data_IF_417466020491
#
_entry.id   IF_417466020491
#
_cell.length_a   1.000
_cell.length_b   1.000
_cell.length_c   1.000
_cell.angle_alpha   90.00
_cell.angle_beta   90.00
_cell.angle_gamma   90.00
#
_symmetry.space_group_name_H-M   'P 1'
#
loop_
_entity.id
_entity.type
_entity.pdbx_description
1 polymer ?
#
# COMPACT_ATOMS: atom_id res chain seq x y z
N UNK A 1 23.37 7.79 13.97
CA UNK A 1 24.12 7.37 15.14
C UNK A 1 24.24 6.48 15.04
N UNK A 2 25.41 5.53 15.26
CA UNK A 2 26.31 4.55 15.28
C UNK A 2 25.72 3.54 15.81
N UNK A 3 25.38 4.22 17.15
CA UNK A 3 25.37 2.40 18.58
C UNK A 3 23.62 2.26 18.05
N UNK A 4 22.96 0.93 17.16
CA UNK A 4 21.96 0.02 17.54
C UNK A 4 21.31 -0.65 18.98
N UNK A 5 20.51 -0.39 19.69
CA UNK A 5 20.67 -1.08 20.42
C UNK A 5 18.67 -2.10 20.51
N UNK A 6 18.69 -3.18 21.09
CA UNK A 6 17.10 -3.88 20.69
C UNK A 6 17.01 -4.09 22.52
N UNK A 7 16.05 -3.61 23.03
CA UNK A 7 15.80 -3.61 24.54
C UNK A 7 14.87 -4.20 24.50
N UNK A 8 14.52 -5.53 25.70
CA UNK A 8 13.25 -5.78 26.10
C UNK A 8 12.61 -4.92 27.06
N UNK A 9 11.64 -4.33 27.02
CA UNK A 9 10.78 -3.25 27.82
C UNK A 9 10.25 -4.01 28.91
N UNK A 10 9.64 -5.36 29.20
CA UNK A 10 9.06 -5.89 30.13
C UNK A 10 10.09 -6.13 30.88
N UNK A 11 11.36 -7.46 30.70
CA UNK A 11 12.31 -7.45 31.19
C UNK A 11 13.58 -6.43 31.74
N UNK A 12 12.97 -5.44 31.48
CA UNK A 12 13.93 -4.37 31.20
C UNK A 12 15.65 -4.48 30.99
N UNK A 13 15.75 -5.42 30.37
CA UNK A 13 16.98 -5.91 29.78
C UNK A 13 17.49 -5.56 28.37
N UNK A 14 18.07 -5.51 28.25
CA UNK A 14 19.43 -5.30 26.66
C UNK A 14 19.17 -6.36 26.24
N UNK A 15 18.67 -6.47 25.04
CA UNK A 15 18.73 -8.07 24.36
C UNK A 15 20.12 -7.80 23.31
N UNK A 16 20.33 -6.74 21.95
CA UNK A 16 20.49 -7.37 21.82
C UNK A 16 21.94 -5.69 21.36
N UNK A 17 23.01 -5.51 21.14
CA UNK A 17 23.75 -4.18 20.31
C UNK A 17 24.92 -4.42 19.59
N UNK A 18 24.93 -3.24 18.87
CA UNK A 18 25.62 -3.40 17.49
C UNK A 18 26.32 -1.79 17.25
N UNK A 19 27.77 -1.98 16.19
CA UNK A 19 28.20 -0.55 16.68
C UNK A 19 28.05 -0.26 14.97
N UNK A 20 27.11 0.07 14.31
CA UNK A 20 27.71 0.33 12.87
C UNK A 20 28.38 1.17 12.20
N UNK A 21 29.50 0.73 11.44
CA UNK A 21 30.27 1.28 10.71
C UNK A 21 30.54 2.70 10.27
N UNK A 22 28.75 3.17 9.48
CA UNK A 22 28.27 4.89 8.93
C UNK A 22 27.35 4.82 10.19
N UNK A 23 26.54 5.99 10.14
CA UNK A 23 25.83 6.20 10.70
C UNK A 23 24.29 5.81 10.36
N UNK A 24 23.42 5.26 11.33
CA UNK A 24 22.35 4.76 10.56
C UNK A 24 21.54 6.20 10.57
N UNK A 25 20.93 6.38 9.30
CA UNK A 25 20.06 7.56 9.01
C UNK A 25 18.75 7.44 9.08
N UNK A 26 18.35 6.04 8.46
CA UNK A 26 17.04 5.96 8.96
C UNK A 26 16.82 4.30 9.50
N UNK A 27 15.48 4.15 9.84
CA UNK A 27 15.02 2.83 10.71
C UNK A 27 13.88 2.29 10.84
N UNK A 28 13.72 1.29 10.66
CA UNK A 28 11.97 0.70 10.62
C UNK A 28 11.88 -0.65 11.23
N UNK A 29 10.83 -1.49 11.77
CA UNK A 29 10.47 -2.77 11.93
C UNK A 29 10.01 -3.31 10.44
N UNK A 30 10.56 -3.80 9.67
CA UNK A 30 10.68 -4.69 8.64
C UNK A 30 9.78 -6.08 8.77
N UNK A 31 9.15 -6.43 10.08
CA UNK A 31 8.59 -7.76 10.01
C UNK A 31 8.47 -7.65 12.04
N UNK A 32 7.95 -8.59 12.66
CA UNK A 32 7.71 -8.90 13.85
C UNK A 32 8.85 -8.78 15.02
N UNK A 33 10.33 -9.47 13.90
CA UNK A 33 11.17 -9.75 14.34
C UNK A 33 12.55 -9.28 13.77
N UNK A 34 12.18 -7.99 12.31
CA UNK A 34 13.34 -7.79 11.80
C UNK A 34 13.23 -6.32 11.44
N UNK A 35 14.50 -5.59 11.90
CA UNK A 35 14.85 -4.12 11.73
C UNK A 35 15.35 -3.78 10.57
N UNK A 36 14.39 -3.08 9.45
CA UNK A 36 15.36 -2.27 8.22
C UNK A 36 16.40 -1.24 8.95
N UNK A 37 17.13 -1.42 8.71
CA UNK A 37 18.82 -0.03 9.27
C UNK A 37 19.22 0.42 7.64
N UNK A 38 18.92 1.73 7.46
CA UNK A 38 19.45 2.26 6.26
C UNK A 38 20.32 3.54 6.57
N UNK A 39 21.12 3.22 5.91
CA UNK A 39 23.06 4.13 6.15
C UNK A 39 22.86 5.34 4.76
N UNK A 40 24.01 5.57 4.90
CA UNK A 40 24.23 6.62 3.47
C UNK A 40 24.47 5.99 2.53
N UNK A 41 24.98 4.66 2.20
CA UNK A 41 25.52 4.08 1.53
C UNK A 41 24.93 2.73 0.99
N UNK A 42 23.85 2.05 2.57
CA UNK A 42 23.20 0.69 2.23
C UNK A 42 22.19 0.81 3.04
N UNK A 43 21.69 -0.19 2.60
CA UNK A 43 20.25 -0.93 3.40
C UNK A 43 20.71 -2.42 4.30
N UNK A 44 20.40 -2.45 5.46
CA UNK A 44 20.61 -3.74 6.16
C UNK A 44 19.22 -4.41 6.86
N UNK A 45 19.34 -5.34 7.44
CA UNK A 45 18.18 -6.48 8.19
C UNK A 45 18.80 -6.69 9.02
N UNK A 46 18.03 -6.40 10.49
CA UNK A 46 19.01 -6.90 11.74
C UNK A 46 18.14 -7.38 12.45
N UNK A 47 17.88 -9.12 12.43
CA UNK A 47 16.89 -9.82 13.34
C UNK A 47 17.11 -10.07 14.79
N UNK A 48 15.99 -10.20 15.57
CA UNK A 48 16.01 -9.84 16.96
C UNK A 48 16.71 -11.50 17.61
N UNK A 49 16.44 -12.89 16.51
CA UNK A 49 16.78 -13.75 16.53
C UNK A 49 18.27 -13.57 16.75
N UNK A 50 18.55 -14.91 17.80
CA UNK A 50 19.46 -15.34 18.31
C UNK A 50 20.85 -14.09 18.07
N UNK A 51 21.83 -14.05 18.62
CA UNK A 51 23.53 -13.20 17.98
C UNK A 51 23.44 -12.41 16.73
N UNK A 52 22.21 -12.76 16.17
CA UNK A 52 22.94 -12.24 14.19
C UNK A 52 23.57 -10.56 14.76
N UNK A 53 23.84 -10.13 13.50
CA UNK A 53 24.74 -9.32 13.19
C UNK A 53 23.42 -8.73 11.96
N UNK A 54 23.46 -7.00 11.91
CA UNK A 54 23.22 -6.62 10.74
C UNK A 54 23.45 -7.14 9.42
N UNK A 55 22.81 -7.55 8.59
CA UNK A 55 23.19 -8.82 7.22
C UNK A 55 23.01 -7.50 6.11
N UNK A 56 23.92 -6.83 5.32
CA UNK A 56 23.35 -6.11 4.30
C UNK A 56 22.81 -6.43 3.39
N UNK A 57 21.78 -6.05 2.67
CA UNK A 57 20.88 -6.48 1.68
C UNK A 57 20.99 -5.80 0.34
N UNK A 58 21.17 -4.42 0.39
CA UNK A 58 21.94 -3.79 -0.77
C UNK A 58 22.28 -2.91 -0.83
N UNK A 59 23.29 -1.87 -1.72
CA UNK A 59 23.71 -0.56 -2.08
C UNK A 59 22.56 0.23 -2.07
N UNK A 60 22.51 1.57 -1.81
CA UNK A 60 21.15 2.96 -2.04
C UNK A 60 21.71 3.01 -3.42
N UNK A 61 21.12 3.28 -4.54
CA UNK A 61 20.76 3.68 -5.53
C UNK A 61 21.61 5.23 -5.57
N UNK A 62 22.34 5.51 -6.61
CA UNK A 62 22.48 6.85 -6.98
C UNK A 62 21.08 8.22 -6.95
N UNK A 63 20.44 7.75 -7.19
CA UNK A 63 19.05 8.21 -7.40
C UNK A 63 18.72 9.17 -6.04
N UNK A 64 19.26 8.58 -4.97
CA UNK A 64 18.75 8.55 -3.66
C UNK A 64 19.59 9.38 -2.67
N UNK A 65 20.65 9.43 -3.60
CA UNK A 65 21.80 10.62 -3.10
C UNK A 65 21.56 12.05 -2.51
N UNK A 66 21.53 12.24 -1.23
CA UNK A 66 21.17 13.71 -0.56
C UNK A 66 19.59 13.95 -0.49
N UNK A 67 18.74 12.90 -1.02
CA UNK A 67 17.60 12.42 -0.37
C UNK A 67 17.51 12.31 1.27
N UNK A 68 16.40 12.99 2.04
CA UNK A 68 15.65 12.57 3.33
C UNK A 68 15.11 11.17 3.28
N UNK A 69 15.27 9.79 3.74
CA UNK A 69 14.35 8.83 3.86
C UNK A 69 13.53 9.19 4.73
N UNK A 70 12.42 8.82 3.80
CA UNK A 70 11.34 8.42 5.13
C UNK A 70 10.55 7.62 5.10
N UNK A 71 10.52 6.58 4.35
CA UNK A 71 10.06 5.39 4.54
C UNK A 71 11.04 4.08 4.15
N UNK A 72 10.88 2.90 4.68
CA UNK A 72 11.40 1.56 4.11
C UNK A 72 9.93 0.64 4.28
N UNK A 73 9.86 0.01 3.31
CA UNK A 73 8.89 -1.23 3.10
C UNK A 73 9.70 -2.37 2.18
N UNK A 74 8.74 -3.75 2.88
CA UNK A 74 9.48 -4.75 2.50
C UNK A 74 7.86 -5.87 1.86
N UNK A 75 7.62 -6.41 1.15
CA UNK A 75 6.20 -7.43 0.73
C UNK A 75 6.74 -8.26 2.44
N UNK A 76 5.73 -8.67 2.17
CA UNK A 76 5.36 -10.33 3.17
C UNK A 76 6.90 -11.23 3.52
N UNK A 77 7.10 -11.35 2.04
CA UNK A 77 7.95 -12.95 2.05
C UNK A 77 9.72 -12.12 2.19
N UNK A 78 9.50 -10.69 2.45
CA UNK A 78 10.81 -10.25 2.83
C UNK A 78 11.87 -10.32 1.42
N UNK A 79 11.14 -10.74 0.04
CA UNK A 79 12.12 -11.02 -1.45
C UNK A 79 11.92 -9.28 -1.98
N UNK A 80 10.65 -8.69 -1.78
CA UNK A 80 10.70 -7.43 -2.44
C UNK A 80 10.99 -6.48 -1.23
N UNK A 81 12.34 -5.19 -1.34
CA UNK A 81 12.77 -4.26 -0.18
C UNK A 81 12.54 -2.68 -0.92
N UNK A 82 11.79 -1.59 -0.66
CA UNK A 82 11.63 -0.32 -1.04
C UNK A 82 12.17 0.36 -0.08
N UNK A 83 13.06 1.31 -0.33
CA UNK A 83 13.75 2.58 0.50
C UNK A 83 12.91 3.71 -0.32
N UNK A 84 12.54 4.95 0.57
CA UNK A 84 12.09 5.71 -0.33
C UNK A 84 12.55 6.84 0.47
N UNK A 85 13.09 8.61 0.00
CA UNK A 85 13.15 9.19 0.41
C UNK A 85 12.50 10.43 -0.48
N UNK A 86 12.63 11.58 -0.34
CA UNK A 86 12.52 12.60 -0.43
C UNK A 86 13.12 14.52 -0.98
N UNK A 87 13.32 14.61 -1.50
CA UNK A 87 14.32 16.22 -1.84
C UNK A 87 13.87 17.23 -2.56
N UNK A 88 13.63 18.73 -2.03
CA UNK A 88 13.12 19.67 -2.53
C UNK A 88 14.19 19.76 -3.75
N UNK A 89 13.06 20.34 -5.02
CA UNK A 89 14.05 20.57 -6.33
C UNK A 89 12.76 21.27 -6.84
N UNK A 90 13.44 22.37 -7.81
CA UNK A 90 12.64 22.86 -8.65
C UNK A 90 11.48 23.42 -7.62
N UNK A 91 11.69 23.76 -6.49
CA UNK A 91 9.89 24.43 -5.67
C UNK A 91 8.88 23.53 -5.73
N UNK A 92 9.39 21.77 -5.73
CA UNK A 92 8.49 20.67 -5.33
C UNK A 92 8.93 19.91 -4.61
N UNK A 93 8.43 19.26 -4.20
CA UNK A 93 9.32 17.60 -3.52
C UNK A 93 9.00 16.45 -4.31
N UNK A 94 9.95 16.32 -4.57
CA UNK A 94 10.23 15.34 -5.47
C UNK A 94 10.69 13.76 -4.83
N UNK A 95 9.69 12.97 -4.89
CA UNK A 95 9.93 11.15 -4.50
C UNK A 95 10.98 10.30 -5.34
N UNK A 96 11.47 10.05 -4.37
CA UNK A 96 12.31 8.47 -5.07
C UNK A 96 12.50 7.28 -4.09
N UNK A 97 12.94 6.53 -5.15
CA UNK A 97 12.22 4.95 -4.54
C UNK A 97 13.49 4.43 -5.10
N UNK A 98 14.13 3.32 -4.70
CA UNK A 98 14.60 2.08 -4.95
C UNK A 98 13.85 0.62 -4.45
N UNK A 99 13.22 0.15 -5.61
CA UNK A 99 12.98 -1.22 -5.45
C UNK A 99 13.69 -2.00 -5.93
N UNK A 100 13.79 -3.09 -4.82
CA UNK A 100 14.82 -4.23 -4.85
C UNK A 100 14.72 -5.13 -4.93
N UNK A 101 15.06 -6.22 -5.78
CA UNK A 101 14.62 -7.86 -5.63
C UNK A 101 15.95 -8.45 -5.18
N UNK A 102 15.06 -9.42 -3.88
CA UNK A 102 15.88 -10.13 -3.38
C UNK A 102 16.72 -11.54 -4.15
N UNK A 103 15.88 -12.31 -4.93
CA UNK A 103 15.85 -13.33 -5.82
C UNK A 103 17.01 -12.69 -6.59
N UNK A 104 16.51 -11.52 -7.48
CA UNK A 104 17.41 -11.03 -8.84
C UNK A 104 18.77 -10.28 -8.02
N UNK A 105 18.57 -10.00 -7.70
CA UNK A 105 19.83 -8.91 -6.80
C UNK A 105 19.67 -8.06 -7.87
N UNK A 106 18.49 -7.52 -8.42
CA UNK A 106 18.75 -6.36 -9.11
C UNK A 106 17.96 -5.02 -8.58
N UNK A 107 18.34 -3.97 -8.62
CA UNK A 107 17.66 -2.67 -8.25
C UNK A 107 16.82 -1.99 -8.88
N UNK A 108 15.75 -1.02 -9.04
CA UNK A 108 15.23 0.09 -10.30
C UNK A 108 15.05 1.20 -9.74
N UNK A 109 15.20 2.25 -9.72
CA UNK A 109 15.41 3.35 -9.33
C UNK A 109 13.68 3.60 -9.53
N UNK A 110 12.89 4.42 -8.97
CA UNK A 110 11.37 4.76 -9.53
C UNK A 110 11.28 6.46 -8.84
N UNK A 111 10.70 7.16 -9.77
CA UNK A 111 10.13 8.51 -9.03
C UNK A 111 8.48 7.93 -8.53
N UNK A 112 8.48 8.59 -7.03
CA UNK A 112 7.52 7.96 -6.34
C UNK A 112 7.35 8.75 -4.82
N UNK A 113 6.17 9.23 -4.31
CA UNK A 113 6.48 9.67 -3.42
C UNK A 113 5.90 9.20 -2.06
N UNK A 114 4.43 7.69 -2.00
CA UNK A 114 4.16 7.26 -1.53
C UNK A 114 3.69 5.48 -1.80
N UNK A 115 4.15 4.13 -1.24
CA UNK A 115 3.84 3.33 -2.08
C UNK A 115 3.54 1.58 -0.91
N UNK A 116 2.69 0.98 -1.05
CA UNK A 116 3.20 -0.27 -0.09
C UNK A 116 2.85 -1.69 -1.04
N UNK A 117 2.77 -2.63 -0.48
CA UNK A 117 2.93 -3.98 -1.09
C UNK A 117 1.48 -4.62 -0.66
N UNK A 118 1.17 -5.52 -1.21
CA UNK A 118 -0.20 -6.61 -0.76
C UNK A 118 -0.25 -6.96 -1.30
N UNK A 119 -0.92 -8.42 -1.08
CA UNK A 119 -0.87 -9.88 -1.35
C UNK A 119 -2.62 -9.72 -1.95
N UNK A 120 -2.80 -9.69 -3.44
CA UNK A 120 -4.39 -9.93 -4.44
C UNK A 120 -4.45 -11.05 -4.58
N UNK A 121 -5.40 -12.14 -4.71
CA UNK A 121 -5.90 -12.75 -5.61
C UNK A 121 -6.81 -12.48 -6.19
N UNK A 122 -6.88 -12.53 -7.66
CA UNK A 122 -7.66 -12.36 -8.80
C UNK A 122 -8.68 -13.56 -8.74
N UNK A 123 -9.98 -13.31 -9.73
CA UNK A 123 -11.08 -14.44 -9.28
C UNK A 123 -11.07 -15.22 -10.12
N UNK A 124 -9.77 -15.10 -11.07
CA UNK A 124 -9.42 -16.27 -11.98
C UNK A 124 -8.38 -17.34 -11.53
N UNK A 125 -7.81 -16.89 -10.59
CA UNK A 125 -6.28 -17.02 -10.14
C UNK A 125 -6.46 -17.81 -8.90
N UNK A 126 -6.03 -19.53 -8.96
CA UNK A 126 -5.82 -19.74 -7.58
C UNK A 126 -4.66 -19.01 -6.75
N UNK A 127 -3.54 -18.68 -6.98
CA UNK A 127 -2.31 -18.73 -5.83
C UNK A 127 -2.51 -17.06 -5.91
N UNK A 128 -2.33 -16.17 -5.09
CA UNK A 128 -2.17 -15.01 -4.76
C UNK A 128 -0.79 -14.19 -5.23
N UNK A 129 -1.28 -12.84 -6.02
CA UNK A 129 0.17 -11.68 -6.92
C UNK A 129 0.24 -11.18 -5.95
N UNK A 130 1.64 -11.01 -5.74
CA UNK A 130 2.48 -9.66 -4.84
C UNK A 130 2.58 -8.76 -5.73
N UNK A 131 1.26 -7.43 -4.89
CA UNK A 131 1.42 -6.17 -6.16
C UNK A 131 2.27 -5.22 -5.53
N UNK A 132 2.89 -4.23 -5.99
CA UNK A 132 3.51 -2.58 -5.77
C UNK A 132 2.53 -2.13 -6.08
N UNK A 133 2.37 -1.13 -5.43
CA UNK A 133 1.32 0.26 -5.72
C UNK A 133 2.09 1.49 -5.16
N UNK A 134 2.65 2.17 -5.84
CA UNK A 134 2.87 3.57 -5.66
C UNK A 134 2.19 4.87 -6.26
N UNK A 135 2.32 5.91 -5.11
CA UNK A 135 1.58 7.41 -5.88
C UNK A 135 2.72 8.31 -6.03
N UNK A 136 2.96 9.20 -7.15
CA UNK A 136 3.81 9.92 -7.28
C UNK A 136 2.76 11.70 -7.91
N UNK A 137 3.15 12.79 -7.62
CA UNK A 137 2.71 13.88 -8.45
C UNK A 137 4.12 14.24 -8.56
N UNK A 138 3.71 14.48 -10.08
CA UNK A 138 5.00 14.54 -11.08
C UNK A 138 4.68 15.79 -11.55
N UNK A 139 5.72 16.33 -12.63
CA UNK A 139 5.42 17.43 -13.78
C UNK A 139 4.34 17.39 -14.29
N UNK A 140 4.06 16.10 -14.94
CA UNK A 140 2.83 15.41 -15.42
C UNK A 140 1.34 15.23 -14.59
N UNK A 141 1.49 15.94 -13.24
CA UNK A 141 0.21 15.55 -12.18
C UNK A 141 0.36 14.48 -11.59
N UNK A 142 -0.42 14.10 -10.74
CA UNK A 142 -0.83 12.63 -9.57
C UNK A 142 -1.25 11.60 -10.46
N UNK A 143 0.03 10.46 -10.48
CA UNK A 143 -0.08 9.41 -10.87
C UNK A 143 0.21 8.16 -10.05
N UNK A 144 -1.30 7.05 -9.41
CA UNK A 144 -1.01 5.89 -8.75
C UNK A 144 -0.81 4.82 -9.95
N UNK A 145 0.31 4.15 -9.55
CA UNK A 145 0.75 2.73 -10.35
C UNK A 145 0.35 1.62 -9.86
N UNK A 146 -0.12 0.68 -9.79
CA UNK A 146 -0.49 -0.88 -9.50
C UNK A 146 0.05 -1.82 -10.26
N UNK A 147 1.10 -2.38 -10.25
CA UNK A 147 2.13 -3.66 -10.76
C UNK A 147 1.94 -4.48 -9.72
N UNK A 148 1.72 -6.24 -10.45
CA UNK A 148 3.06 -7.07 -10.22
C UNK A 148 3.99 -7.45 -10.05
N UNK A 149 4.80 -7.35 -9.11
CA UNK A 149 6.39 -7.85 -8.91
C UNK A 149 6.66 -9.29 -8.90
N UNK A 150 7.26 -9.87 -9.63
CA UNK A 150 8.02 -10.81 -9.48
C UNK A 150 7.90 -11.71 -10.67
N UNK A 151 7.94 -12.93 -10.64
CA UNK A 151 7.18 -13.86 -11.69
C UNK A 151 5.65 -14.13 -11.18
N UNK A 152 4.85 -13.83 -12.39
CA UNK A 152 3.52 -14.54 -11.92
C UNK A 152 3.53 -16.11 -11.45
N UNK A 153 2.59 -16.15 -10.57
CA UNK A 153 2.76 -17.81 -10.19
C UNK A 153 1.65 -18.28 -11.60
N UNK A 154 1.73 -19.67 -11.58
CA UNK A 154 0.52 -20.82 -12.42
C UNK A 154 -0.37 -19.83 -12.52
N UNK A 155 -0.82 -19.06 -13.12
CA UNK A 155 -1.84 -18.25 -12.49
C UNK A 155 -1.79 -16.78 -13.99
N UNK A 156 -2.79 -16.38 -14.47
CA UNK A 156 -2.63 -15.05 -15.20
C UNK A 156 -2.29 -14.04 -14.70
N UNK A 157 -0.89 -13.05 -15.35
CA UNK A 157 -0.55 -11.79 -14.24
C UNK A 157 -1.24 -10.37 -14.17
N UNK A 158 -1.49 -10.18 -13.33
CA UNK A 158 -2.20 -8.76 -13.06
C UNK A 158 -1.85 -7.67 -13.92
N UNK A 159 -2.84 -7.24 -14.95
CA UNK A 159 -2.69 -6.38 -15.74
C UNK A 159 -2.37 -4.85 -15.01
N UNK A 160 -1.01 -4.51 -15.51
CA UNK A 160 -0.58 -2.40 -14.81
C UNK A 160 -1.85 -2.21 -14.80
N UNK A 161 -2.08 -1.31 -13.96
CA UNK A 161 -2.84 0.05 -13.80
C UNK A 161 -2.10 1.46 -13.66
N UNK A 162 -2.41 2.11 -14.10
CA UNK A 162 -1.92 3.86 -14.22
C UNK A 162 -3.46 4.68 -14.12
N UNK A 163 -3.70 5.21 -12.66
CA UNK A 163 -4.45 5.96 -12.50
C UNK A 163 -4.31 6.91 -11.96
N UNK A 164 -5.19 8.54 -12.93
CA UNK A 164 -4.54 9.81 -12.52
C UNK A 164 -5.22 9.72 -10.84
N UNK A 165 -4.03 10.59 -10.15
CA UNK A 165 -4.99 11.22 -8.67
C UNK A 165 -4.74 12.31 -9.06
N UNK A 166 -6.38 12.98 -8.78
CA UNK A 166 -6.85 14.28 -8.67
C UNK A 166 -6.30 14.81 -7.63
N UNK A 167 -6.11 16.11 -7.73
CA UNK A 167 -5.69 17.06 -6.65
C UNK A 167 -6.40 18.41 -6.95
N UNK A 168 -7.21 18.59 -5.86
CA UNK A 168 -7.98 20.27 -5.77
C UNK A 168 -6.96 21.27 -6.38
N UNK A 169 -7.82 21.97 -6.79
CA UNK A 169 -7.12 23.37 -7.51
C UNK A 169 -6.37 24.29 -5.83
N UNK A 170 -6.89 24.08 -4.94
CA UNK A 170 -6.52 25.31 -3.92
C UNK A 170 -5.35 24.40 -2.80
N UNK A 171 -4.87 23.16 -3.47
CA UNK A 171 -3.74 21.66 -3.09
C UNK A 171 -2.47 22.04 -3.97
N UNK A 172 -1.82 23.29 -4.15
CA UNK A 172 -1.02 23.05 -5.47
C UNK A 172 0.36 22.38 -5.05
N UNK A 173 0.72 22.68 -4.00
CA UNK A 173 1.43 21.98 -3.49
C UNK A 173 1.33 20.48 -2.79
N UNK A 174 0.48 19.87 -2.37
CA UNK A 174 -0.06 18.78 -2.03
C UNK A 174 0.54 17.62 -2.57
N UNK A 175 0.94 16.60 -2.38
CA UNK A 175 1.58 15.25 -2.71
C UNK A 175 0.95 14.22 -1.38
N UNK A 176 1.23 12.82 -2.28
CA UNK A 176 0.70 11.80 -1.20
C UNK A 176 2.58 11.90 -0.37
N UNK A 177 1.85 11.29 0.84
CA UNK A 177 3.05 11.12 2.02
C UNK A 177 2.43 9.61 2.58
N UNK A 178 1.19 8.72 2.82
CA UNK A 178 1.78 7.70 3.09
C UNK A 178 0.45 6.78 2.15
N UNK A 179 1.30 5.62 2.28
CA UNK A 179 -0.18 4.42 1.53
C UNK A 179 -0.18 3.66 2.19
N UNK A 180 -1.81 2.95 2.64
CA UNK A 180 -1.80 1.22 2.78
C UNK A 180 -2.72 0.78 2.22
N UNK A 181 -2.74 -0.36 2.37
CA UNK A 181 -3.67 -1.22 1.55
C UNK A 181 -4.46 -2.16 2.43
N UNK A 182 -5.59 -2.28 2.14
CA UNK A 182 -6.33 -3.21 2.42
C UNK A 182 -6.65 -4.88 1.73
N UNK A 183 -5.82 -5.68 2.16
CA UNK A 183 -5.85 -7.36 1.84
C UNK A 183 -7.43 -7.63 1.76
N UNK A 184 -8.09 -7.32 2.88
CA UNK A 184 -9.27 -7.84 3.42
C UNK A 184 -10.33 -7.31 1.83
N UNK A 185 -10.18 -6.11 1.68
CA UNK A 185 -11.14 -5.30 1.29
C UNK A 185 -10.70 -5.02 -0.29
N UNK A 186 -9.85 -5.06 -0.67
CA UNK A 186 -9.43 -5.09 -1.94
C UNK A 186 -8.68 -3.50 -2.17
N UNK A 187 -8.53 -2.55 -1.04
CA UNK A 187 -8.34 -1.16 -1.61
C UNK A 187 -7.13 -0.30 -0.87
N UNK A 188 -6.73 0.70 -1.69
CA UNK A 188 -5.74 1.10 -1.00
C UNK A 188 -5.94 2.43 -0.36
N UNK A 189 -5.63 2.88 0.44
CA UNK A 189 -5.55 4.53 1.25
C UNK A 189 -4.43 5.08 0.67
N UNK A 190 -4.80 6.29 0.38
CA UNK A 190 -3.81 7.10 -0.23
C UNK A 190 -4.18 8.50 0.52
N UNK A 191 -3.24 9.11 1.38
CA UNK A 191 -3.03 10.18 1.99
C UNK A 191 -1.68 11.22 1.61
N UNK A 192 -2.60 12.09 1.56
CA UNK A 192 -1.48 13.76 0.99
C UNK A 192 -1.19 14.46 2.13
N UNK A 193 -0.09 15.06 1.69
CA UNK A 193 0.55 16.52 2.76
C UNK A 193 -0.46 17.34 3.44
N UNK A 194 -1.58 17.69 2.96
CA UNK A 194 -2.35 18.30 3.10
C UNK A 194 -3.91 17.46 4.01
N UNK A 195 -3.55 16.57 4.23
CA UNK A 195 -4.99 15.78 4.78
C UNK A 195 -5.93 15.10 4.28
N UNK A 196 -5.56 14.98 2.67
CA UNK A 196 -6.56 14.14 2.17
C UNK A 196 -6.31 12.51 1.93
N UNK A 197 -8.00 11.78 1.93
CA UNK A 197 -7.58 10.81 2.09
C UNK A 197 -8.52 10.07 0.48
N UNK A 198 -7.82 9.41 0.13
CA UNK A 198 -8.31 8.94 -0.91
C UNK A 198 -8.31 7.19 -0.82
N UNK A 199 -9.50 6.58 -1.27
CA UNK A 199 -9.72 5.35 -1.04
C UNK A 199 -9.83 4.34 -2.63
N UNK A 200 -9.08 3.63 -3.45
CA UNK A 200 -9.27 3.46 -4.67
C UNK A 200 -9.32 1.63 -4.43
N UNK A 201 -10.02 1.17 -5.38
CA UNK A 201 -10.20 -0.31 -5.50
C UNK A 201 -8.93 -0.54 -6.31
N UNK A 202 -7.88 -1.49 -5.80
CA UNK A 202 -7.15 -2.70 -6.31
C UNK A 202 -7.18 -3.15 -7.86
N UNK A 203 -7.98 -4.06 -7.71
CA UNK A 203 -8.35 -4.55 -9.33
C UNK A 203 -8.51 -3.55 -10.21
N UNK A 204 -9.44 -2.86 -10.16
CA UNK A 204 -9.59 -1.41 -11.27
C UNK A 204 -8.83 -0.44 -11.15
N UNK A 205 -8.74 -0.02 -10.06
CA UNK A 205 -7.98 1.27 -9.72
C UNK A 205 -8.93 2.60 -9.42
N UNK A 206 -10.37 2.14 -9.63
CA UNK A 206 -11.21 2.96 -9.67
C UNK A 206 -11.17 3.89 -8.36
N UNK A 207 -11.30 5.19 -8.28
CA UNK A 207 -11.26 5.63 -6.98
C UNK A 207 -13.05 5.67 -6.78
N UNK A 208 -12.80 5.26 -5.05
CA UNK A 208 -14.28 5.52 -4.65
C UNK A 208 -14.46 6.27 -3.45
N UNK A 209 -13.49 7.16 -2.91
CA UNK A 209 -13.97 8.02 -2.33
C UNK A 209 -12.73 9.23 -2.01
N UNK A 210 -13.10 10.43 -1.77
CA UNK A 210 -12.07 11.29 -1.38
C UNK A 210 -12.45 12.01 -0.66
N UNK A 211 -11.97 12.36 0.31
CA UNK A 211 -12.04 13.12 1.44
C UNK A 211 -10.98 14.47 2.31
N UNK A 212 -11.37 15.33 2.90
CA UNK A 212 -9.94 15.58 3.69
C UNK A 212 -10.50 16.04 5.26
N UNK A 213 -9.28 14.81 5.59
CA UNK A 213 -10.03 14.43 7.40
C UNK A 213 -9.48 15.11 8.06
N UNK A 214 -8.01 16.06 7.57
CA UNK A 214 -7.49 17.03 8.60
C UNK A 214 -6.73 18.28 7.77
N UNK A 215 -6.73 18.90 8.67
CA UNK A 215 -6.28 20.66 8.21
C UNK A 215 -4.76 20.33 8.43
N UNK A 216 -4.23 19.78 9.50
CA UNK A 216 -2.93 19.16 9.64
C UNK A 216 -2.05 18.06 9.02
N UNK A 217 -1.09 18.53 8.71
CA UNK A 217 -0.08 16.99 8.13
C UNK A 217 -0.29 15.61 8.79
N UNK A 218 -0.73 14.62 8.55
CA UNK A 218 -0.57 13.52 8.80
C UNK A 218 0.90 12.80 8.82
N UNK A 219 1.43 12.95 9.49
CA UNK A 219 3.17 12.80 10.00
C UNK A 219 3.83 11.00 10.09
N UNK A 220 2.71 10.65 10.88
CA UNK A 220 2.67 8.88 11.07
C UNK A 220 1.50 8.18 10.73
N UNK A 221 1.74 7.17 9.77
CA UNK A 221 0.54 6.11 9.54
C UNK A 221 1.28 4.68 9.76
N UNK A 222 0.33 3.86 10.38
CA UNK A 222 0.30 1.86 10.02
C UNK A 222 -0.86 2.00 9.23
N UNK A 223 -0.90 0.47 9.13
CA UNK A 223 -1.82 -0.30 9.26
C UNK A 223 -2.86 -0.57 10.79
N UNK A 224 -4.42 -0.46 10.20
CA UNK A 224 -5.04 -0.62 11.25
C UNK A 224 -5.95 -1.86 10.66
N UNK A 225 -5.24 -2.73 11.94
CA UNK A 225 -5.61 -4.43 11.92
C UNK A 225 -7.43 -4.54 11.79
N UNK A 226 -8.13 -3.94 13.29
CA UNK A 226 -9.29 -4.32 13.89
C UNK A 226 -10.09 -4.59 12.69
N UNK A 227 -9.89 -3.16 11.67
CA UNK A 227 -10.38 -2.52 10.63
C UNK A 227 -10.37 -2.86 9.48
N UNK A 228 -9.08 -3.19 8.85
CA UNK A 228 -8.58 -3.41 7.88
C UNK A 228 -8.49 -1.92 6.93
N UNK A 229 -7.72 -0.89 8.16
CA UNK A 229 -7.88 0.62 8.03
C UNK A 229 -6.62 1.09 7.52
N UNK A 230 -6.42 2.29 7.89
CA UNK A 230 -5.28 2.77 8.36
C UNK A 230 -5.36 3.73 9.47
N UNK A 231 -4.65 4.29 10.26
CA UNK A 231 -4.08 4.95 11.14
C UNK A 231 -3.14 5.86 11.46
N UNK A 232 -3.72 7.58 11.23
CA UNK A 232 -2.40 8.21 11.31
C UNK A 232 -2.44 9.32 12.81
N UNK A 233 -1.43 9.51 12.85
CA UNK A 233 -1.19 10.82 13.64
C UNK A 233 -0.68 12.28 13.30
N UNK A 234 -1.77 13.46 13.60
CA UNK A 234 -1.36 14.44 12.86
C UNK A 234 -0.42 15.45 14.04
N UNK A 235 -0.12 16.35 13.35
CA UNK A 235 0.70 17.63 14.22
C UNK A 235 0.31 18.13 15.36
N UNK A 236 -0.96 17.95 15.25
CA UNK A 236 -2.01 18.54 16.20
C UNK A 236 -2.20 17.25 17.86
N UNK A 237 -1.38 16.41 17.48
CA UNK A 237 -1.89 15.15 18.37
C UNK A 237 -2.85 14.44 18.34
N UNK A 238 -3.59 14.46 17.21
CA UNK A 238 -4.68 13.98 16.71
C UNK A 238 -4.66 12.57 16.66
N UNK A 239 -4.92 11.54 17.03
CA UNK A 239 -4.96 9.90 16.62
C UNK A 239 -6.43 9.91 15.73
N UNK A 240 -6.06 9.89 14.55
CA UNK A 240 -7.46 9.48 13.33
C UNK A 240 -7.22 8.06 12.51
N UNK A 241 -8.51 7.48 12.38
CA UNK A 241 -8.42 6.27 11.85
C UNK A 241 -9.41 6.53 10.39
N UNK A 242 -9.31 5.98 9.27
CA UNK A 242 -10.12 5.73 8.32
C UNK A 242 -10.35 4.29 7.93
N UNK A 243 -11.43 3.83 7.73
CA UNK A 243 -11.57 2.08 7.11
C UNK A 243 -13.26 2.12 6.38
N UNK A 244 -13.13 1.51 5.69
CA UNK A 244 -14.40 0.90 4.30
C UNK A 244 -15.52 0.56 5.70
N UNK A 245 -16.43 0.94 5.34
CA UNK A 245 -17.88 0.94 5.93
C UNK A 245 -18.32 -0.44 5.03
N UNK A 246 -18.13 -1.44 6.05
CA UNK A 246 -18.86 -2.52 5.32
C UNK A 246 -20.45 -2.51 4.83
N UNK A 247 -21.15 -1.91 5.18
CA UNK A 247 -22.47 -1.92 5.57
C UNK A 247 -22.75 -0.53 4.17
N UNK A 248 -22.27 -0.29 4.14
CA UNK A 248 -22.53 1.29 2.95
C UNK A 248 -21.71 1.42 1.52
N UNK A 249 -20.93 0.44 2.21
CA UNK A 249 -19.58 0.52 0.58
C UNK A 249 -20.62 0.59 -0.76
N UNK A 250 -21.32 -0.89 -0.87
CA UNK A 250 -21.88 -1.47 -2.03
C UNK A 250 -23.27 -0.26 -1.80
N UNK A 251 -23.27 0.21 -1.46
CA UNK A 251 -24.49 1.03 -1.77
C UNK A 251 -24.06 2.32 -2.51
N UNK A 252 -22.96 2.56 -1.63
CA UNK A 252 -22.31 3.66 -2.05
C UNK A 252 -22.07 3.93 -3.62
N UNK A 253 -20.96 2.88 -3.97
CA UNK A 253 -20.63 2.27 -5.29
C UNK A 253 -21.54 2.77 -6.31
N UNK A 254 -22.87 2.12 -5.61
CA UNK A 254 -23.91 1.65 -6.78
C UNK A 254 -24.63 2.77 -7.03
N UNK A 255 -24.78 3.82 -6.25
CA UNK A 255 -25.91 4.81 -5.85
C UNK A 255 -25.44 6.11 -6.27
N UNK A 256 -23.84 6.27 -5.28
CA UNK A 256 -23.60 7.64 -5.52
C UNK A 256 -22.19 7.80 -6.79
N UNK A 257 -21.63 6.73 -7.06
CA UNK A 257 -20.29 6.86 -8.22
C UNK A 257 -21.19 5.88 -9.64
N UNK A 258 -22.44 5.57 -9.31
CA UNK A 258 -23.37 5.01 -10.56
C UNK A 258 -22.13 3.73 -11.38
N UNK A 259 -21.72 3.07 -10.24
CA UNK A 259 -20.89 2.16 -10.65
C UNK A 259 -20.98 0.33 -10.36
N UNK A 260 -22.07 -0.18 -10.86
CA UNK A 260 -23.19 -1.13 -10.64
C UNK A 260 -22.04 -2.40 -11.05
N UNK A 261 -21.36 -2.43 -11.74
CA UNK A 261 -20.26 -3.44 -11.94
C UNK A 261 -19.36 -3.25 -10.62
N UNK A 262 -18.68 -2.18 -10.39
CA UNK A 262 -17.82 -2.73 -9.26
C UNK A 262 -18.47 -2.66 -7.91
N UNK A 263 -19.42 -2.13 -7.50
CA UNK A 263 -20.58 -2.71 -6.14
C UNK A 263 -20.45 -4.29 -6.76
N UNK A 264 -20.85 -4.93 -7.49
CA UNK A 264 -21.23 -6.19 -8.14
C UNK A 264 -19.76 -6.82 -7.69
N UNK A 265 -18.70 -6.57 -8.08
CA UNK A 265 -17.36 -7.14 -8.12
C UNK A 265 -17.02 -6.73 -6.80
N UNK A 266 -17.05 -6.20 -6.08
CA UNK A 266 -16.61 -5.66 -4.23
C UNK A 266 -16.96 -6.39 -3.44
N UNK A 267 -18.73 -6.94 -3.75
CA UNK A 267 -18.95 -7.34 -3.03
C UNK A 267 -19.21 -8.88 -2.71
N UNK A 268 -19.20 -9.49 -4.22
CA UNK A 268 -18.42 -10.89 -4.40
C UNK A 268 -16.93 -11.08 -3.73
N UNK A 269 -16.22 -10.30 -4.05
CA UNK A 269 -14.76 -10.61 -3.81
C UNK A 269 -14.60 -10.40 -2.50
N UNK A 270 -15.21 -9.39 -1.32
CA UNK A 270 -15.03 -9.41 -0.19
C UNK A 270 -16.43 -9.80 0.72
N UNK A 271 -17.24 -10.08 0.08
CA UNK A 271 -18.37 -10.75 1.07
C UNK A 271 -19.15 -9.96 1.63
N UNK A 272 -19.62 -8.81 1.01
CA UNK A 272 -20.34 -7.70 1.66
C UNK A 272 -21.92 -7.39 1.63
N UNK A 273 -22.69 -7.17 2.23
CA UNK A 273 -23.65 -6.73 2.08
C UNK A 273 -24.25 -5.80 1.07
N UNK A 274 -25.39 -5.53 0.65
CA UNK A 274 -26.32 -4.83 0.13
C UNK A 274 -26.12 -5.21 -1.21
N UNK A 275 -25.52 -5.83 -1.94
CA UNK A 275 -25.56 -6.52 -3.25
C UNK A 275 -26.57 -6.88 -3.86
N UNK A 276 -27.76 -7.68 -2.85
CA UNK A 276 -28.80 -8.72 -3.59
C UNK A 276 -29.59 -8.50 -4.92
N UNK A 277 -29.69 -7.61 -5.02
CA UNK A 277 -30.40 -7.00 -6.18
C UNK A 277 -30.22 -7.19 -7.39
N UNK A 278 -28.40 -6.51 -7.08
CA UNK A 278 -27.63 -6.57 -8.15
C UNK A 278 -27.29 -8.28 -8.64
N UNK A 279 -27.15 -9.16 -7.69
CA UNK A 279 -27.14 -10.46 -7.87
C UNK A 279 -28.22 -11.30 -8.96
N UNK A 280 -29.80 -10.84 -8.35
CA UNK A 280 -30.67 -11.03 -8.61
C UNK A 280 -31.21 -10.65 -10.03
N UNK A 281 -30.46 -9.57 -10.48
CA UNK A 281 -30.84 -8.80 -11.55
C UNK A 281 -29.97 -9.53 -12.25
N UNK A 282 -28.71 -10.26 -12.47
CA UNK A 282 -27.77 -10.56 -13.30
C UNK A 282 -27.87 -11.74 -13.37
N UNK A 283 -28.01 -12.48 -12.23
CA UNK A 283 -28.57 -14.15 -12.39
C UNK A 283 -29.82 -14.18 -13.43
N UNK A 284 -31.37 -13.13 -13.05
CA UNK A 284 -32.10 -13.74 -14.14
C UNK A 284 -32.18 -13.05 -15.47
N UNK A 285 -30.93 -12.15 -15.29
CA UNK A 285 -30.34 -11.87 -17.20
C UNK A 285 -29.91 -13.19 -17.80
N UNK A 286 -28.95 -13.61 -17.07
CA UNK A 286 -28.05 -14.70 -17.31
C UNK A 286 -29.16 -16.06 -17.85
N UNK A 287 -29.91 -16.42 -17.11
CA UNK A 287 -31.59 -17.55 -17.52
C UNK A 287 -32.01 -17.30 -18.16
N UNK A 288 -32.44 -16.21 -18.26
CA UNK A 288 -32.85 -15.80 -19.81
C UNK A 288 -32.49 -15.65 -21.15
N UNK A 289 -31.43 -15.54 -20.74
CA UNK A 289 -30.35 -15.85 -22.19
C UNK A 289 -29.82 -16.59 -22.13
N UNK A 290 -30.43 -18.19 -21.64
CA UNK A 290 -30.11 -19.39 -21.81
C UNK A 290 -28.38 -19.67 -20.96
N UNK A 291 -27.96 -18.73 -20.78
CA UNK A 291 -26.78 -18.97 -19.68
C UNK A 291 -27.03 -19.52 -18.56
N UNK A 292 -26.94 -20.32 -18.41
CA UNK A 292 -27.37 -21.40 -17.47
C UNK A 292 -25.77 -21.58 -16.49
N UNK A 293 -24.90 -21.82 -16.77
CA UNK A 293 -23.76 -22.20 -16.84
C UNK A 293 -22.87 -20.84 -15.92
N UNK A 294 -23.32 -20.15 -16.23
CA UNK A 294 -22.68 -18.46 -15.42
C UNK A 294 -23.96 -17.86 -14.56
N UNK A 295 -25.36 -18.59 -14.77
CA UNK A 295 -26.49 -18.20 -13.64
C UNK A 295 -25.84 -18.76 -12.55
N UNK A 296 -25.79 -20.19 -12.41
CA UNK A 296 -25.12 -20.57 -11.48
C UNK A 296 -24.12 -20.98 -10.40
N UNK A 297 -23.06 -20.06 -12.04
CA UNK A 297 -21.79 -19.19 -11.16
C UNK A 297 -22.49 -18.28 -10.07
N UNK A 298 -22.72 -17.46 -10.57
CA UNK A 298 -23.41 -16.04 -9.64
C UNK A 298 -24.28 -16.32 -8.33
N UNK A 299 -25.47 -17.53 -8.50
CA UNK A 299 -26.08 -17.80 -7.21
C UNK A 299 -24.58 -18.20 -6.57
N UNK A 300 -24.00 -19.29 -6.50
CA UNK A 300 -22.88 -19.70 -5.84
C UNK A 300 -22.15 -19.10 -5.17
N UNK A 301 -21.43 -17.71 -5.35
CA UNK A 301 -20.84 -16.86 -5.60
C UNK A 301 -21.33 -15.30 -4.95
N UNK A 302 -22.67 -15.61 -5.10
CA UNK A 302 -23.46 -14.55 -3.98
C UNK A 302 -22.82 -14.05 -2.51
N UNK A 303 -23.04 -13.10 -2.05
CA UNK A 303 -22.85 -12.74 -0.74
C UNK A 303 -23.94 -13.32 -0.29
N UNK A 304 -23.32 -14.12 1.22
CA UNK A 304 -24.82 -14.03 2.24
C UNK A 304 -25.29 -12.95 2.85
#
# INVERSE_FOLDING_TARGET
GKILQIFNIELRSRMKAYVMTEDCIFWKWASVNTIGVVTETSVYHWTTEGDSQPVKMFDRHQSLLGCQIINYRTDESLQWLLVNGIKAQEGRVVGRMQLYSVERKVSQPIEGHAAAFTQFKLEANKKTSTLFSFAVRGPQGGKLYIVEVGTPPDNEGFQKKVIDVQFPPEAPNDFPVAMQTSAKHGVIFLVTKYGYVHMFDIESGTLICMNRISAETMFVTAPYEPTSGIIAVNRKGQVLSVSMDEEIVVSYIQNTLGNAELAYKMAARCNLPGADQLFLARFSQLFQSGNYDAAAKVAATAPR
#
